data_IF_998910452704
#
_entry.id   IF_998910452704
#
_cell.length_a   1.000
_cell.length_b   1.000
_cell.length_c   1.000
_cell.angle_alpha   90.00
_cell.angle_beta   90.00
_cell.angle_gamma   90.00
#
_symmetry.space_group_name_H-M   'P 1'
#
loop_
_entity.id
_entity.type
_entity.pdbx_description
1 polymer ?
#
# COMPACT_ATOMS: atom_id res chain seq x y z
N UNK A 1 -2.21 -4.93 -19.89
CA UNK A 1 -1.61 -5.48 -18.49
C UNK A 1 -0.56 -7.10 -18.83
N UNK A 2 0.88 -6.98 -18.37
CA UNK A 2 1.62 -8.38 -18.65
C UNK A 2 1.05 -9.57 -18.41
N UNK A 3 0.85 -10.57 -19.81
CA UNK A 3 -0.29 -11.76 -19.37
C UNK A 3 0.55 -12.39 -18.05
N UNK A 4 1.77 -12.69 -17.98
CA UNK A 4 2.46 -13.46 -16.39
C UNK A 4 2.20 -13.15 -15.11
N UNK A 5 0.81 -11.55 -15.18
CA UNK A 5 1.01 -10.92 -13.84
C UNK A 5 -0.41 -11.70 -13.73
N UNK A 6 -1.72 -11.97 -14.75
CA UNK A 6 -2.83 -12.34 -14.91
C UNK A 6 -3.12 -13.36 -14.14
N UNK A 7 -2.04 -14.63 -14.61
CA UNK A 7 -2.17 -15.47 -14.15
C UNK A 7 -2.27 -16.30 -12.35
N UNK A 8 -1.04 -15.07 -11.73
CA UNK A 8 -1.02 -15.46 -10.75
C UNK A 8 -2.26 -14.59 -9.72
N UNK A 9 -2.99 -14.05 -10.13
CA UNK A 9 -3.91 -13.24 -9.78
C UNK A 9 -5.40 -14.37 -9.76
N UNK A 10 -5.55 -14.71 -11.15
CA UNK A 10 -7.01 -15.95 -11.26
C UNK A 10 -6.56 -16.90 -10.13
N UNK A 11 -5.60 -17.33 -9.25
CA UNK A 11 -5.86 -18.19 -7.93
C UNK A 11 -6.42 -17.35 -7.15
N UNK A 12 -6.49 -16.12 -7.31
CA UNK A 12 -7.06 -15.25 -5.90
C UNK A 12 -8.17 -16.09 -5.45
N UNK A 13 -8.42 -15.95 -4.17
CA UNK A 13 -9.98 -16.21 -3.50
C UNK A 13 -10.85 -15.04 -3.75
N UNK A 14 -12.54 -15.58 -4.06
CA UNK A 14 -13.23 -13.96 -3.42
C UNK A 14 -13.01 -13.06 -2.55
N UNK A 15 -12.27 -13.50 -1.60
CA UNK A 15 -12.27 -13.20 -0.42
C UNK A 15 -11.13 -11.90 0.01
N UNK A 16 -10.20 -12.14 -1.45
CA UNK A 16 -9.08 -11.44 -1.36
C UNK A 16 -9.36 -10.03 -1.82
N UNK A 17 -10.14 -10.20 -3.16
CA UNK A 17 -10.84 -9.05 -3.73
C UNK A 17 -12.14 -8.21 -3.13
N UNK A 18 -12.56 -8.66 -1.59
CA UNK A 18 -13.39 -8.01 -0.90
C UNK A 18 -12.75 -7.89 0.71
N UNK A 19 -11.16 -7.69 0.45
CA UNK A 19 -10.99 -7.31 1.72
C UNK A 19 -10.78 -5.95 2.04
N UNK A 20 -11.02 -5.55 3.14
CA UNK A 20 -11.25 -4.15 3.12
C UNK A 20 -10.02 -3.82 4.62
N UNK A 21 -9.24 -2.91 3.77
CA UNK A 21 -8.01 -2.77 5.34
C UNK A 21 -8.26 -1.97 6.44
N UNK A 22 -8.66 -2.28 7.67
CA UNK A 22 -9.75 -1.32 8.85
C UNK A 22 -8.56 -0.74 9.09
N UNK A 23 -7.06 -0.70 9.08
CA UNK A 23 -5.94 0.15 9.45
C UNK A 23 -6.22 1.61 8.93
N UNK A 24 -6.15 1.11 7.33
CA UNK A 24 -6.15 2.36 6.27
C UNK A 24 -7.62 3.15 6.61
N UNK A 25 -8.76 2.76 6.65
CA UNK A 25 -10.12 3.07 6.90
C UNK A 25 -9.65 4.26 8.73
N UNK A 26 -9.19 3.96 9.24
CA UNK A 26 -9.19 4.80 10.40
C UNK A 26 -8.32 6.11 9.99
N UNK A 27 -7.84 5.97 9.05
CA UNK A 27 -6.63 7.77 8.58
C UNK A 27 -8.19 8.43 7.45
N UNK A 28 -9.24 7.49 6.92
CA UNK A 28 -10.66 8.53 6.28
C UNK A 28 -10.78 9.48 6.59
N UNK A 29 -10.53 10.73 6.18
CA UNK A 29 -11.09 11.80 6.95
C UNK A 29 -12.58 12.14 5.86
N UNK A 30 -13.50 12.19 7.12
CA UNK A 30 -14.79 13.28 6.76
C UNK A 30 -14.96 14.24 5.85
N UNK A 31 -13.73 15.23 6.23
CA UNK A 31 -13.70 16.25 4.90
C UNK A 31 -13.87 16.32 3.98
N UNK A 32 -12.83 14.99 3.55
CA UNK A 32 -12.77 14.60 2.05
C UNK A 32 -14.05 14.77 1.08
N UNK A 33 -13.76 14.98 0.10
CA UNK A 33 -15.51 15.00 -1.06
C UNK A 33 -14.77 14.44 -2.03
N UNK A 34 -13.43 13.82 -2.81
CA UNK A 34 -13.52 13.47 -4.08
C UNK A 34 -12.00 12.56 -3.72
N UNK A 35 -12.57 10.97 -3.86
CA UNK A 35 -11.55 10.40 -2.98
C UNK A 35 -10.91 9.19 -4.27
N UNK A 36 -9.87 8.64 -4.46
CA UNK A 36 -9.37 8.26 -5.57
C UNK A 36 -8.63 6.79 -5.52
N UNK A 37 -9.33 5.55 -5.44
CA UNK A 37 -9.01 4.58 -4.91
C UNK A 37 -8.19 3.55 -6.44
N UNK A 38 -6.66 3.81 -6.36
CA UNK A 38 -6.05 2.90 -7.02
C UNK A 38 -5.97 1.10 -6.62
N UNK A 39 -6.12 0.69 -7.65
CA UNK A 39 -6.12 -0.72 -7.04
C UNK A 39 -7.68 -1.17 -6.29
N UNK A 40 -9.23 -0.24 -6.79
CA UNK A 40 -9.83 -0.53 -6.19
C UNK A 40 -10.56 -1.94 -5.55
N UNK A 41 -10.14 -3.35 -6.21
CA UNK A 41 -10.64 -4.22 -6.51
C UNK A 41 -12.05 -4.23 -7.09
N UNK A 42 -13.31 -5.18 -5.71
CA UNK A 42 -14.05 -4.80 -6.23
C UNK A 42 -14.72 -3.48 -5.42
N UNK A 43 -14.09 -2.61 -5.07
CA UNK A 43 -14.89 -1.43 -4.55
C UNK A 43 -15.27 -1.31 -2.50
N UNK A 44 -14.97 -2.54 -2.05
CA UNK A 44 -15.03 -2.37 -0.80
C UNK A 44 -14.59 -1.66 0.21
N UNK A 45 -13.27 -1.45 -0.11
CA UNK A 45 -12.86 0.02 0.84
C UNK A 45 -13.50 1.67 0.43
N UNK A 46 -13.61 1.73 -0.98
CA UNK A 46 -14.10 3.14 -1.52
C UNK A 46 -15.86 2.64 -0.87
N UNK A 47 -16.86 1.74 -1.14
CA UNK A 47 -18.00 1.75 -0.42
C UNK A 47 -18.06 2.38 1.16
N UNK A 48 -16.95 1.60 1.93
CA UNK A 48 -17.13 1.65 3.27
C UNK A 48 -16.72 3.81 3.51
N UNK A 49 -15.52 4.02 2.50
CA UNK A 49 -15.51 5.49 2.51
C UNK A 49 -16.49 6.53 2.15
N UNK A 50 -18.25 6.00 1.21
CA UNK A 50 -18.79 6.58 0.72
C UNK A 50 -19.66 6.78 1.92
N UNK A 51 -20.20 5.70 2.93
CA UNK A 51 -20.46 6.19 4.05
C UNK A 51 -20.28 7.80 5.26
N UNK A 52 -19.18 8.19 4.26
CA UNK A 52 -19.55 9.54 4.94
C UNK A 52 -19.86 10.82 4.07
N UNK A 53 -20.18 10.29 2.64
CA UNK A 53 -20.60 11.49 2.36
C UNK A 53 -19.78 11.42 1.10
N UNK A 54 -18.50 11.29 0.76
CA UNK A 54 -17.51 11.25 0.03
C UNK A 54 -17.64 10.45 -1.33
N UNK A 55 -17.41 11.21 -2.68
CA UNK A 55 -17.68 10.43 -3.41
C UNK A 55 -16.33 10.36 -3.64
N UNK A 56 -16.16 8.60 -4.67
CA UNK A 56 -15.01 7.74 -4.68
C UNK A 56 -14.82 7.13 -5.97
N UNK A 57 -14.13 7.91 -6.70
CA UNK A 57 -13.43 6.88 -8.24
C UNK A 57 -12.82 5.59 -7.65
N UNK A 58 -12.53 4.70 -8.63
CA UNK A 58 -11.76 3.45 -8.67
C UNK A 58 -10.84 3.52 -9.78
N UNK A 59 -9.84 2.87 -9.68
CA UNK A 59 -8.60 2.39 -10.66
C UNK A 59 -8.64 1.05 -10.57
N UNK A 60 -8.71 0.05 -11.56
CA UNK A 60 -8.66 -1.12 -11.27
C UNK A 60 -8.11 -2.26 -12.28
N UNK A 61 -7.43 -3.00 -12.88
CA UNK A 61 -6.93 -3.19 -13.52
C UNK A 61 -7.35 -4.51 -14.37
N UNK A 62 -8.40 -5.42 -13.25
CA UNK A 62 -8.66 -6.58 -13.34
C UNK A 62 -10.31 -6.41 -13.45
N UNK A 63 -10.76 -7.06 -14.89
CA UNK A 63 -12.19 -6.29 -15.64
C UNK A 63 -13.27 -7.20 -14.50
N UNK A 64 -13.41 -8.23 -14.33
CA UNK A 64 -14.10 -8.92 -13.08
C UNK A 64 -14.06 -8.09 -12.05
N UNK A 65 -13.06 -7.88 -10.99
CA UNK A 65 -13.01 -6.88 -10.36
C UNK A 65 -13.87 -5.21 -10.22
N UNK A 66 -13.28 -4.80 -11.37
CA UNK A 66 -14.49 -3.61 -11.76
C UNK A 66 -15.50 -3.26 -12.16
N UNK A 67 -16.27 -4.89 -12.35
CA UNK A 67 -17.78 -4.28 -13.10
C UNK A 67 -17.80 -4.26 -11.54
N UNK A 68 -17.44 -5.68 -10.51
CA UNK A 68 -18.04 -5.19 -9.32
C UNK A 68 -18.24 -3.97 -8.60
N UNK A 69 -17.04 -3.08 -8.43
CA UNK A 69 -16.29 -1.81 -8.02
C UNK A 69 -17.69 -1.12 -8.77
N UNK A 70 -18.04 -0.89 -10.32
CA UNK A 70 -18.83 -0.24 -10.68
C UNK A 70 -20.59 0.01 -10.31
N UNK A 71 -20.76 -1.52 -9.28
CA UNK A 71 -21.92 -1.26 -8.37
C UNK A 71 -21.99 -0.67 -7.36
N UNK A 72 -20.54 0.01 -6.60
CA UNK A 72 -20.57 0.73 -5.08
C UNK A 72 -19.66 1.96 -5.68
N UNK A 73 -18.77 2.14 -6.35
CA UNK A 73 -18.68 3.38 -6.05
C UNK A 73 -19.02 4.48 -7.64
N UNK A 74 -18.86 5.66 -7.12
CA UNK A 74 -19.16 6.96 -8.03
C UNK A 74 -18.84 6.51 -9.59
N UNK A 75 -17.31 6.01 -9.83
CA UNK A 75 -16.92 6.10 -11.31
C UNK A 75 -15.16 5.05 -10.93
N UNK A 76 -15.13 4.39 -12.20
CA UNK A 76 -14.41 2.99 -12.00
C UNK A 76 -14.06 3.09 -13.34
N UNK A 77 -12.67 3.22 -13.52
CA UNK A 77 -12.02 2.67 -14.89
C UNK A 77 -11.27 1.49 -14.92
N UNK A 78 -11.24 1.00 -15.77
CA UNK A 78 -10.79 -0.12 -16.04
C UNK A 78 -9.30 -0.37 -17.30
N UNK A 79 -8.39 0.13 -15.60
CA UNK A 79 -6.94 0.86 -16.55
C UNK A 79 -6.14 0.32 -15.91
N UNK A 80 -4.86 -0.38 -16.14
CA UNK A 80 -3.63 -0.48 -15.21
C UNK A 80 -2.85 1.04 -15.01
N UNK A 81 -2.58 1.30 -14.05
CA UNK A 81 -2.25 2.46 -13.41
C UNK A 81 -0.64 3.01 -13.82
N UNK A 82 -0.36 1.66 -14.33
CA UNK A 82 1.52 1.99 -14.95
C UNK A 82 1.35 2.67 -16.18
N UNK A 83 0.32 1.70 -16.92
CA UNK A 83 0.31 1.84 -18.25
C UNK A 83 -0.53 3.35 -18.99
N UNK A 84 -1.71 3.25 -18.17
CA UNK A 84 -2.89 4.20 -18.85
C UNK A 84 -2.77 5.37 -18.25
N UNK A 85 -3.27 6.08 -19.35
CA UNK A 85 -3.22 7.54 -19.32
C UNK A 85 -4.67 7.89 -18.33
N UNK A 86 -4.31 8.92 -17.30
CA UNK A 86 -5.52 9.57 -15.86
C UNK A 86 -6.53 9.98 -16.89
N UNK A 87 -7.75 9.48 -16.90
CA UNK A 87 -9.10 10.34 -17.47
C UNK A 87 -9.65 11.14 -16.26
N UNK A 88 -8.63 12.08 -15.84
CA UNK A 88 -9.55 12.77 -14.12
C UNK A 88 -8.76 14.15 -14.51
N UNK A 89 -9.26 15.34 -13.87
CA UNK A 89 -8.85 16.61 -13.87
C UNK A 89 -7.90 16.99 -12.86
N UNK A 90 -7.01 17.92 -13.33
CA UNK A 90 -5.84 18.23 -12.43
C UNK A 90 -6.53 18.65 -11.06
N UNK A 91 -6.03 18.40 -10.21
CA UNK A 91 -6.44 19.05 -8.74
C UNK A 91 -7.56 18.50 -8.54
N UNK A 92 -7.90 17.22 -8.43
CA UNK A 92 -9.40 16.57 -8.49
C UNK A 92 -9.56 16.27 -7.05
N UNK A 93 -8.62 15.43 -6.24
CA UNK A 93 -8.67 14.60 -5.40
C UNK A 93 -8.28 15.52 -4.17
N UNK A 94 -9.03 15.31 -3.21
CA UNK A 94 -8.42 15.27 -1.65
C UNK A 94 -7.54 14.16 -1.50
N UNK A 95 -7.78 13.10 -1.35
CA UNK A 95 -6.93 11.91 -1.28
C UNK A 95 -6.89 11.17 -2.42
N UNK A 96 -5.38 10.18 -2.86
CA UNK A 96 -5.41 9.17 -3.84
C UNK A 96 -5.08 7.94 -2.95
N UNK A 97 -5.69 6.98 -2.81
CA UNK A 97 -5.41 6.02 -2.05
C UNK A 97 -4.78 4.81 -2.92
N UNK A 98 -3.42 4.21 -2.17
CA UNK A 98 -2.97 3.00 -2.68
C UNK A 98 -3.34 1.55 -1.43
N UNK A 99 -4.17 1.22 -1.12
CA UNK A 99 -4.68 0.09 -0.64
C UNK A 99 -3.54 -1.17 -0.45
N UNK A 100 -2.71 -1.67 -0.46
CA UNK A 100 -1.64 -2.47 -0.79
C UNK A 100 -1.84 -3.41 -2.24
N UNK A 101 -1.31 -2.10 -2.56
CA UNK A 101 -1.27 -1.82 -4.45
C UNK A 101 0.89 -1.78 -4.51
N UNK A 102 1.33 -1.00 -4.25
CA UNK A 102 2.60 -0.28 -4.38
C UNK A 102 3.78 -1.57 -4.46
N UNK A 103 3.54 -2.60 -3.87
CA UNK A 103 4.25 -3.81 -3.74
C UNK A 103 3.62 -4.79 -4.71
N UNK A 104 2.86 -4.74 -5.63
CA UNK A 104 2.06 -5.03 -7.01
C UNK A 104 2.77 -4.76 -8.25
N UNK A 105 3.25 -3.66 -8.03
CA UNK A 105 3.70 -2.62 -9.22
C UNK A 105 5.35 -2.85 -9.64
N UNK A 106 5.37 -2.92 -11.15
CA UNK A 106 6.77 -2.58 -11.63
C UNK A 106 7.52 -1.63 -11.37
N UNK A 107 6.45 -0.72 -11.65
CA UNK A 107 7.52 0.65 -11.24
C UNK A 107 6.26 1.62 -10.06
N UNK A 108 6.24 1.69 -8.94
CA UNK A 108 5.55 2.44 -7.62
C UNK A 108 6.30 3.45 -7.75
N UNK A 109 7.35 3.91 -7.78
CA UNK A 109 7.85 5.48 -8.22
C UNK A 109 7.13 6.02 -9.01
N UNK A 110 6.86 5.39 -10.63
CA UNK A 110 6.37 6.44 -11.28
C UNK A 110 4.93 6.30 -11.23
N UNK A 111 4.56 5.59 -10.56
CA UNK A 111 2.50 5.37 -10.18
C UNK A 111 2.70 6.58 -9.16
N UNK A 112 3.30 6.49 -8.10
CA UNK A 112 3.17 7.53 -7.42
C UNK A 112 3.24 9.29 -7.83
N UNK A 113 4.31 9.51 -8.84
CA UNK A 113 4.64 10.74 -9.73
C UNK A 113 3.62 11.12 -10.41
N UNK A 114 2.75 9.82 -11.02
CA UNK A 114 1.78 9.74 -12.17
C UNK A 114 0.48 10.78 -11.24
N UNK A 115 0.70 10.14 -10.34
CA UNK A 115 -0.85 10.44 -9.73
C UNK A 115 -0.80 12.15 -9.22
N UNK A 116 0.25 12.32 -9.18
CA UNK A 116 0.72 14.12 -8.15
C UNK A 116 -0.33 15.17 -8.78
N UNK A 117 -0.34 15.38 -10.07
CA UNK A 117 -1.22 16.41 -10.63
C UNK A 117 -2.40 16.63 -10.57
N UNK A 118 -3.06 15.00 -9.93
CA UNK A 118 -4.79 15.06 -9.66
C UNK A 118 -4.62 15.27 -8.40
N UNK A 119 -3.96 15.37 -7.32
CA UNK A 119 -4.29 15.22 -6.21
C UNK A 119 -4.61 16.97 -6.21
N UNK A 120 -5.28 17.76 -5.71
CA UNK A 120 -5.08 18.40 -4.61
C UNK A 120 -4.22 19.45 -3.88
N UNK A 121 -3.61 20.62 -4.14
CA UNK A 121 -2.91 21.00 -2.94
C UNK A 121 -2.99 21.16 -1.93
N UNK A 122 -3.86 20.96 -1.44
CA UNK A 122 -3.97 20.17 -0.01
C UNK A 122 -4.03 18.48 0.55
N UNK A 123 -4.42 18.17 -0.86
CA UNK A 123 -4.80 16.79 -0.99
C UNK A 123 -3.38 15.74 -0.43
N UNK A 124 -3.97 14.45 -0.01
CA UNK A 124 -2.71 13.39 0.20
C UNK A 124 -2.84 11.92 -0.76
N UNK A 125 -1.58 11.71 -0.89
CA UNK A 125 -1.48 10.13 -0.85
C UNK A 125 -1.92 9.65 0.70
N UNK A 126 -2.51 7.95 0.80
CA UNK A 126 -2.64 7.50 1.72
C UNK A 126 -2.77 5.98 0.76
N UNK A 127 -1.46 5.65 1.79
CA UNK A 127 -0.72 4.26 1.71
C UNK A 127 -0.83 3.16 2.63
N UNK A 128 -1.42 1.84 1.97
CA UNK A 128 -0.49 0.90 3.19
C UNK A 128 0.44 0.13 2.23
N UNK A 129 1.09 0.02 3.41
CA UNK A 129 2.62 -1.01 2.44
C UNK A 129 3.21 -1.80 3.16
N UNK A 130 3.15 -3.35 2.66
CA UNK A 130 3.76 -4.52 3.93
C UNK A 130 5.18 -3.74 3.90
N UNK A 131 6.20 -4.22 5.00
CA UNK A 131 7.35 -4.48 5.96
C UNK A 131 8.00 -5.68 5.57
N UNK A 132 8.83 -5.80 4.80
CA UNK A 132 9.64 -6.99 4.55
C UNK A 132 10.51 -6.90 6.10
N UNK A 133 11.48 -6.03 6.58
CA UNK A 133 12.21 -6.28 7.44
C UNK A 133 11.48 -7.00 9.03
N UNK A 134 9.77 -7.14 8.51
CA UNK A 134 9.05 -7.86 10.08
C UNK A 134 10.31 -9.00 10.51
N UNK A 135 10.08 -9.35 11.83
CA UNK A 135 10.66 -10.48 12.08
C UNK A 135 10.38 -12.06 11.01
N UNK A 136 8.62 -12.19 11.01
CA UNK A 136 8.21 -13.41 10.18
C UNK A 136 8.99 -13.30 8.80
N UNK A 137 9.72 -12.54 8.54
CA UNK A 137 10.61 -12.56 7.10
C UNK A 137 11.87 -13.12 7.46
N UNK A 138 12.13 -12.33 8.25
CA UNK A 138 13.99 -12.16 8.47
C UNK A 138 14.50 -13.71 9.40
N UNK A 139 13.34 -13.83 10.27
CA UNK A 139 13.59 -15.13 11.34
C UNK A 139 13.56 -16.79 10.07
N UNK A 140 12.81 -16.99 9.33
CA UNK A 140 13.21 -17.53 8.19
C UNK A 140 14.12 -17.39 7.32
N UNK A 141 14.08 -15.98 6.69
CA UNK A 141 15.50 -15.88 6.24
C UNK A 141 17.20 -15.79 6.73
N UNK A 142 17.05 -15.69 7.77
CA UNK A 142 18.03 -16.39 8.52
C UNK A 142 18.44 -18.11 8.67
N UNK A 143 17.86 -18.74 8.21
CA UNK A 143 17.59 -19.69 8.24
C UNK A 143 17.87 -20.76 6.76
N UNK A 144 18.07 -19.39 5.82
CA UNK A 144 18.19 -19.95 4.57
C UNK A 144 16.43 -20.21 3.38
N UNK A 145 15.61 -19.56 3.90
CA UNK A 145 14.25 -19.56 3.78
C UNK A 145 13.50 -18.70 3.13
N UNK A 146 13.24 -18.23 1.61
CA UNK A 146 12.17 -17.28 1.34
C UNK A 146 11.15 -17.66 0.43
N UNK A 147 10.44 -18.17 1.46
CA UNK A 147 8.65 -19.25 1.08
C UNK A 147 8.00 -18.47 0.73
N UNK A 148 7.40 -18.44 -0.81
CA UNK A 148 6.27 -17.22 -1.33
C UNK A 148 4.78 -17.73 -0.64
N UNK A 149 4.07 -17.56 -0.39
CA UNK A 149 2.88 -18.23 0.54
C UNK A 149 1.24 -16.84 -0.59
N UNK A 150 0.49 -17.38 -0.11
CA UNK A 150 -1.02 -17.19 -0.57
C UNK A 150 -1.22 -15.78 -0.54
N UNK A 151 -0.61 -15.25 0.97
CA UNK A 151 -0.76 -14.24 1.02
C UNK A 151 -0.15 -13.60 2.56
N UNK A 152 -0.20 -12.19 2.70
CA UNK A 152 0.65 -11.87 3.69
C UNK A 152 2.39 -11.14 3.08
N UNK A 153 3.12 -11.10 3.62
CA UNK A 153 4.24 -10.10 3.22
C UNK A 153 4.76 -10.86 2.33
N UNK A 154 4.88 -12.24 2.05
CA UNK A 154 5.85 -12.95 1.39
C UNK A 154 4.50 -13.34 0.05
N UNK A 155 3.71 -12.62 0.06
CA UNK A 155 2.10 -13.01 -1.26
C UNK A 155 3.40 -13.42 -2.36
N UNK A 156 3.01 -14.27 -3.06
CA UNK A 156 3.24 -14.78 -4.61
C UNK A 156 3.66 -13.48 -5.47
N UNK A 157 1.99 -12.60 -5.30
CA UNK A 157 1.55 -11.67 -6.25
C UNK A 157 2.74 -10.63 -6.20
N UNK A 158 3.66 -10.09 -4.40
CA UNK A 158 4.28 -8.99 -4.32
C UNK A 158 5.01 -9.01 -5.40
N UNK A 159 6.08 -8.19 -6.18
CA UNK A 159 7.50 -8.42 -7.00
C UNK A 159 8.14 -7.23 -6.57
N UNK A 160 7.63 -6.49 -5.67
CA UNK A 160 8.56 -5.18 -4.52
C UNK A 160 8.36 -5.66 -3.14
N UNK A 161 9.43 -5.27 -2.76
CA UNK A 161 9.71 -5.62 -1.39
C UNK A 161 10.23 -4.05 -0.11
N UNK A 162 9.42 -4.19 0.35
CA UNK A 162 10.41 -2.53 1.07
C UNK A 162 10.03 -2.40 2.32
N UNK A 163 11.11 -2.04 2.81
CA UNK A 163 11.55 -1.43 4.12
C UNK A 163 11.15 -0.59 4.43
N UNK A 164 11.43 0.73 5.82
CA UNK A 164 10.44 1.66 6.27
C UNK A 164 11.13 2.19 5.40
N UNK A 165 12.64 2.54 5.03
CA UNK A 165 13.43 3.64 4.87
C UNK A 165 13.59 3.95 3.44
N UNK A 166 12.98 2.47 2.78
CA UNK A 166 12.88 2.61 1.38
C UNK A 166 11.19 3.52 0.62
N UNK A 167 10.29 2.82 2.05
CA UNK A 167 9.11 3.77 1.80
C UNK A 167 9.51 5.24 1.61
N UNK A 168 9.84 5.89 2.80
CA UNK A 168 10.09 7.04 2.66
C UNK A 168 11.01 7.76 1.47
N UNK A 169 12.10 7.20 1.60
CA UNK A 169 12.81 7.53 -0.22
C UNK A 169 11.86 8.08 -1.23
N UNK A 170 10.90 7.01 -1.44
CA UNK A 170 10.41 6.62 -2.71
C UNK A 170 9.13 7.97 -2.56
N UNK A 171 8.45 8.42 -1.71
CA UNK A 171 7.98 9.42 -1.44
C UNK A 171 8.25 10.27 -1.60
N UNK A 172 9.61 10.39 -0.75
CA UNK A 172 10.81 12.05 -0.87
C UNK A 172 11.19 12.52 -2.27
N UNK A 173 11.52 10.94 -2.92
CA UNK A 173 11.78 11.79 -4.14
C UNK A 173 10.85 11.84 -5.62
N UNK A 174 9.25 11.04 -4.96
CA UNK A 174 8.48 11.73 -5.78
C UNK A 174 7.97 13.31 -5.70
N UNK A 175 8.86 13.68 -4.23
CA UNK A 175 8.22 15.23 -4.17
C UNK A 175 7.18 15.15 -3.42
N UNK A 176 7.14 14.11 -2.56
CA UNK A 176 5.97 14.58 -0.55
C UNK A 176 7.09 14.55 0.19
N UNK A 177 6.17 15.36 1.03
CA UNK A 177 6.23 15.03 2.62
C UNK A 177 5.49 14.56 3.06
N UNK A 178 6.22 13.24 4.36
CA UNK A 178 5.40 12.69 5.08
C UNK A 178 4.87 13.11 6.09
N UNK A 179 3.68 13.18 6.00
CA UNK A 179 2.49 13.90 7.18
C UNK A 179 2.34 13.26 8.30
N UNK A 180 2.03 11.79 8.12
CA UNK A 180 1.65 10.91 8.99
C UNK A 180 2.20 9.63 8.90
N UNK A 181 2.38 8.49 9.90
CA UNK A 181 3.06 7.18 9.68
C UNK A 181 2.14 6.32 10.99
N UNK A 182 1.32 5.56 10.09
CA UNK A 182 1.14 4.69 11.35
C UNK A 182 1.97 3.47 11.28
N UNK A 183 1.75 2.23 12.32
CA UNK A 183 2.17 1.48 12.03
C UNK A 183 0.95 0.27 12.29
N UNK A 184 1.12 -0.84 11.94
CA UNK A 184 0.52 -2.20 11.64
C UNK A 184 1.43 -2.95 12.59
N UNK A 185 0.75 -3.87 13.82
CA UNK A 185 1.69 -4.76 14.48
C UNK A 185 0.71 -6.35 14.52
N UNK A 186 1.31 -7.29 14.69
CA UNK A 186 0.82 -8.55 14.16
C UNK A 186 1.62 -9.11 15.67
N UNK A 187 1.11 -10.43 16.21
CA UNK A 187 1.68 -11.33 17.36
C UNK A 187 2.97 -11.61 16.61
N UNK A 188 3.80 -11.27 17.88
CA UNK A 188 5.24 -11.80 17.23
C UNK A 188 6.38 -12.05 18.92
N UNK A 189 5.33 -12.43 19.47
CA UNK A 189 6.05 -13.28 20.54
C UNK A 189 7.12 -14.15 21.31
N UNK A 190 6.74 -15.32 20.16
CA UNK A 190 7.93 -16.77 19.51
C UNK A 190 8.85 -15.98 18.91
N UNK A 191 9.16 -14.60 18.44
CA UNK A 191 9.97 -14.38 18.20
C UNK A 191 11.28 -13.11 19.21
N UNK A 192 10.37 -12.78 19.93
CA UNK A 192 11.11 -11.95 20.89
C UNK A 192 13.05 -12.32 21.65
N UNK A 193 13.06 -13.14 21.61
CA UNK A 193 14.34 -13.64 22.11
C UNK A 193 15.25 -13.66 21.20
N UNK A 194 14.60 -13.95 20.07
CA UNK A 194 15.51 -13.92 18.76
C UNK A 194 15.87 -11.79 17.95
N UNK A 195 15.14 -11.25 18.11
CA UNK A 195 14.58 -9.90 18.36
C UNK A 195 15.71 -9.28 19.36
N UNK A 196 15.78 -9.99 20.64
CA UNK A 196 16.89 -9.26 21.35
C UNK A 196 18.18 -9.26 21.34
N UNK A 197 18.49 -10.75 20.60
CA UNK A 197 19.70 -10.65 20.46
C UNK A 197 20.30 -10.37 18.87
N UNK A 198 19.32 -10.42 18.26
CA UNK A 198 19.82 -9.21 17.11
C UNK A 198 19.89 -7.94 17.09
N UNK A 199 18.87 -7.36 18.04
CA UNK A 199 18.82 -5.81 18.60
C UNK A 199 21.05 -5.79 19.07
N UNK A 200 21.13 -6.49 20.20
CA UNK A 200 22.66 -6.67 20.00
C UNK A 200 23.55 -7.03 19.33
N UNK A 201 23.48 -7.92 18.23
CA UNK A 201 24.71 -7.39 17.08
C UNK A 201 24.15 -6.00 16.48
N UNK A 202 23.19 -5.91 16.09
CA UNK A 202 22.92 -4.26 15.75
C UNK A 202 23.45 -3.56 16.23
N UNK A 203 23.97 -3.23 17.84
CA UNK A 203 23.96 -2.30 18.33
C UNK A 203 25.87 -2.12 18.04
N UNK A 204 26.02 -3.56 18.15
CA UNK A 204 27.73 -3.83 18.43
C UNK A 204 28.38 -3.87 16.88
N UNK A 205 27.84 -3.82 15.98
CA UNK A 205 28.62 -3.74 14.52
C UNK A 205 27.79 -2.10 14.36
N UNK A 206 27.06 -1.10 14.91
CA UNK A 206 26.17 -0.56 14.37
C UNK A 206 25.92 -0.42 12.63
N UNK A 207 24.45 -0.91 13.14
CA UNK A 207 24.00 -1.25 11.83
C UNK A 207 22.52 -0.46 11.92
N UNK A 208 22.43 0.51 12.79
CA UNK A 208 21.42 1.14 12.56
C UNK A 208 20.61 1.15 13.92
N UNK A 209 19.88 2.17 14.54
CA UNK A 209 19.07 2.24 15.60
C UNK A 209 18.03 1.92 15.36
N UNK A 210 17.45 1.47 14.38
CA UNK A 210 15.54 1.62 13.70
C UNK A 210 15.73 -0.02 13.91
N UNK A 211 16.32 -0.96 14.57
CA UNK A 211 16.08 -2.24 14.52
C UNK A 211 15.45 -2.56 15.15
N UNK A 212 14.79 -2.42 16.53
CA UNK A 212 13.68 -2.63 17.24
C UNK A 212 12.28 -2.26 17.05
N UNK A 213 12.48 -1.30 16.28
CA UNK A 213 11.13 -0.48 16.00
C UNK A 213 10.59 -1.06 14.81
N UNK A 214 11.50 -1.36 13.82
CA UNK A 214 10.99 -2.21 12.35
C UNK A 214 10.60 -3.31 12.51
N UNK A 215 11.42 -3.97 13.02
CA UNK A 215 11.24 -5.42 12.94
C UNK A 215 9.78 -6.37 13.43
N UNK A 216 9.22 -5.42 14.34
CA UNK A 216 8.04 -5.84 15.22
C UNK A 216 6.86 -5.23 14.16
N UNK A 217 6.75 -3.91 13.33
CA UNK A 217 5.70 -3.74 12.31
C UNK A 217 6.22 -4.40 11.23
N UNK A 218 4.32 -5.09 11.04
CA UNK A 218 4.09 -5.77 9.65
C UNK A 218 3.44 -4.72 8.98
N UNK A 219 3.44 -3.94 9.03
CA UNK A 219 2.70 -3.00 7.66
C UNK A 219 2.66 -1.43 8.03
N UNK A 220 2.98 -0.50 7.22
CA UNK A 220 3.00 0.91 7.50
C UNK A 220 1.86 1.03 6.70
N UNK A 221 1.32 2.15 7.47
CA UNK A 221 0.15 3.21 6.67
C UNK A 221 0.50 4.63 6.89
N UNK A 222 1.02 5.13 5.63
CA UNK A 222 1.56 6.15 4.79
C UNK A 222 0.92 7.64 4.91
N UNK A 223 0.53 8.29 5.14
CA UNK A 223 -0.24 9.87 4.84
C UNK A 223 1.19 10.66 4.17
N UNK A 224 0.78 11.51 3.01
CA UNK A 224 1.77 11.99 2.15
C UNK A 224 1.42 13.24 1.65
N UNK A 225 2.43 14.40 1.72
CA UNK A 225 1.36 15.38 1.23
C UNK A 225 2.02 15.93 -0.22
N UNK A 226 1.59 16.94 -0.98
CA UNK A 226 2.72 17.49 -2.24
C UNK A 226 3.89 18.22 -0.80
N UNK A 227 4.95 17.85 -1.19
CA UNK A 227 5.95 19.09 -0.88
C UNK A 227 5.97 20.31 -1.38
N UNK A 228 5.99 21.49 -0.53
CA UNK A 228 5.98 23.05 -1.09
C UNK A 228 7.19 23.04 -1.14
N UNK A 229 7.46 23.44 -2.92
CA UNK A 229 9.10 23.63 -3.05
C UNK A 229 8.88 25.27 -2.98
#
# INVERSE_FOLDING_TARGET
MNPQKNSLYEEKSVHYYNAVNPNLLKHIKKEWKEVLDIGCSSGALGAAIKENGTRVSGIEAFPEAAEKAKEKLDHVVLGDIETMDMPYEKEQFDCVIFGDVLEHLFDPWAAIEKVKPYIKENGVILASIPNVAHISVLAPLLAGNWTYTEYGLLDKTHIRFFTFNEMLRMFLKAGYSISKVDRVYIDHKMYEPLIEELYGICKKYRLGSGFMAETVVFQYIIEAEKSQL
#
